data_IF_606534695060
#
_entry.id   IF_606534695060
#
_cell.length_a   1.000
_cell.length_b   1.000
_cell.length_c   1.000
_cell.angle_alpha   90.00
_cell.angle_beta   90.00
_cell.angle_gamma   90.00
#
_symmetry.space_group_name_H-M   'P 1'
#
loop_
_entity.id
_entity.type
_entity.pdbx_description
1 polymer ?
#
# COMPACT_ATOMS: atom_id res chain seq x y z
N UNK A 1 -2.28 22.31 9.51
CA UNK A 1 -0.86 21.91 8.81
C UNK A 1 -1.28 20.82 8.33
N UNK A 2 -0.80 20.36 6.68
CA UNK A 2 -1.35 19.27 6.36
C UNK A 2 0.42 18.55 6.35
N UNK A 3 0.48 17.15 6.87
CA UNK A 3 1.26 16.55 6.38
C UNK A 3 1.19 15.71 5.26
N UNK A 4 2.05 15.63 4.50
CA UNK A 4 2.71 14.44 3.44
C UNK A 4 2.53 13.28 3.42
N UNK A 5 2.10 12.33 2.99
CA UNK A 5 2.12 10.99 3.25
C UNK A 5 3.99 10.57 3.19
N UNK A 6 3.98 10.79 1.73
CA UNK A 6 5.24 10.33 1.28
C UNK A 6 6.23 11.18 2.06
N UNK A 7 6.13 12.67 2.40
CA UNK A 7 7.11 12.76 3.58
C UNK A 7 7.22 12.21 4.78
N UNK A 8 6.13 11.74 5.27
CA UNK A 8 6.44 11.36 6.84
C UNK A 8 7.01 9.79 6.30
N UNK A 9 6.70 9.33 5.29
CA UNK A 9 7.07 7.71 5.08
C UNK A 9 8.78 7.81 4.72
N UNK A 10 9.08 9.03 4.26
CA UNK A 10 10.53 9.10 3.61
C UNK A 10 11.88 9.63 5.10
N UNK A 11 10.73 10.00 5.95
CA UNK A 11 11.54 10.34 7.22
C UNK A 11 11.39 9.55 8.49
N UNK A 12 11.32 8.25 8.22
CA UNK A 12 11.10 7.10 8.85
C UNK A 12 9.82 6.88 9.86
N UNK A 13 8.80 7.49 9.85
CA UNK A 13 7.40 7.50 10.23
C UNK A 13 6.75 6.24 10.15
N UNK A 14 5.96 5.73 10.91
CA UNK A 14 5.29 4.58 10.80
C UNK A 14 3.46 5.40 11.25
N UNK A 15 2.73 5.17 9.47
CA UNK A 15 1.62 6.35 9.68
C UNK A 15 0.55 5.19 9.72
N UNK A 16 -0.79 5.57 9.90
CA UNK A 16 -2.10 4.92 9.81
C UNK A 16 -2.92 5.61 9.03
N UNK A 17 -3.26 4.97 7.71
CA UNK A 17 -4.33 5.76 6.53
C UNK A 17 -5.96 4.93 6.79
N UNK A 18 -6.49 5.60 6.40
CA UNK A 18 -8.05 4.66 6.21
C UNK A 18 -8.34 4.85 4.69
N UNK A 19 -7.72 3.54 4.09
CA UNK A 19 -8.37 3.38 2.66
C UNK A 19 -9.68 3.75 2.42
N UNK A 20 -9.83 4.24 1.22
CA UNK A 20 -11.29 4.45 0.78
C UNK A 20 -11.65 3.94 -0.59
N UNK A 21 -12.64 3.18 -0.95
CA UNK A 21 -13.09 2.57 -2.06
C UNK A 21 -13.00 1.05 -1.58
N UNK A 22 -13.17 0.15 -2.40
CA UNK A 22 -13.49 -1.19 -2.32
C UNK A 22 -12.45 -1.99 -2.94
N UNK A 23 -12.00 -1.05 -3.28
CA UNK A 23 -10.30 -2.17 -4.42
C UNK A 23 -9.62 -3.28 -3.45
N UNK A 24 -9.76 -2.91 -2.25
CA UNK A 24 -9.11 -3.94 -1.70
C UNK A 24 -10.34 -4.61 -0.65
N UNK A 25 -11.12 -4.59 -0.49
CA UNK A 25 -12.35 -5.56 -0.03
C UNK A 25 -12.24 -7.28 -0.34
N UNK A 26 -12.06 -8.22 0.69
CA UNK A 26 -12.81 -8.16 1.70
C UNK A 26 -11.39 -7.70 2.49
N UNK A 27 -10.26 -7.46 2.41
CA UNK A 27 -9.73 -7.44 3.63
C UNK A 27 -9.70 -5.62 3.83
N UNK A 28 -10.12 -4.88 3.14
CA UNK A 28 -10.12 -3.62 3.80
C UNK A 28 -11.57 -3.13 3.45
N UNK A 29 -12.19 -2.54 4.85
CA UNK A 29 -13.71 -2.64 4.20
C UNK A 29 -13.95 -0.95 4.95
N UNK A 30 -14.35 0.09 3.95
CA UNK A 30 -14.11 1.70 4.42
C UNK A 30 -14.86 1.95 5.37
N UNK A 31 -14.41 2.79 6.21
CA UNK A 31 -15.23 3.16 7.82
C UNK A 31 -14.79 1.97 8.64
N UNK A 32 -14.53 1.10 8.57
CA UNK A 32 -13.72 -0.27 9.33
C UNK A 32 -12.44 -0.40 9.89
N UNK A 33 -11.77 -0.36 8.40
CA UNK A 33 -10.55 -0.85 8.72
C UNK A 33 -9.12 -0.07 8.79
N UNK A 34 -8.16 0.61 9.54
CA UNK A 34 -7.36 1.21 8.91
C UNK A 34 -5.61 0.72 8.45
N UNK A 35 -5.01 0.96 7.70
CA UNK A 35 -4.02 0.33 7.16
C UNK A 35 -3.02 1.04 7.51
N UNK A 36 -1.71 0.18 8.01
CA UNK A 36 -0.42 0.97 9.45
C UNK A 36 0.36 0.63 8.01
N UNK A 37 1.05 1.49 7.62
CA UNK A 37 2.42 1.94 6.80
C UNK A 37 3.31 2.38 7.12
N UNK A 38 4.58 1.69 6.35
CA UNK A 38 5.95 2.31 7.06
C UNK A 38 6.75 2.32 5.94
N UNK A 39 7.27 3.07 5.45
CA UNK A 39 8.78 3.00 4.22
C UNK A 39 8.88 1.79 3.59
N UNK A 40 8.51 1.41 2.50
CA UNK A 40 8.96 0.42 2.13
C UNK A 40 10.65 0.45 1.02
N UNK A 41 11.48 -0.45 1.60
CA UNK A 41 12.21 -0.95 1.31
C UNK A 41 12.04 -1.94 -0.32
N UNK A 42 12.33 -1.15 -1.43
CA UNK A 42 11.85 -1.79 -2.50
C UNK A 42 12.36 -3.04 -3.20
N UNK A 43 13.76 -3.10 -2.99
CA UNK A 43 14.66 -4.59 -2.35
C UNK A 43 14.12 -6.00 -1.79
N UNK A 44 13.47 -5.31 -0.95
CA UNK A 44 12.70 -6.82 -0.18
C UNK A 44 10.95 -6.78 -0.24
N UNK A 45 10.28 -5.73 -1.20
CA UNK A 45 9.13 -6.09 -1.81
C UNK A 45 8.98 -7.37 -2.75
N UNK A 46 8.51 -8.38 -2.06
CA UNK A 46 7.76 -9.64 -2.87
C UNK A 46 6.20 -9.89 -3.25
N UNK A 47 6.16 -10.71 -3.98
CA UNK A 47 4.67 -11.13 -4.74
C UNK A 47 4.47 -11.47 -2.97
N UNK A 48 2.98 -11.01 -3.17
CA UNK A 48 1.86 -10.93 -2.11
C UNK A 48 1.95 -9.87 -1.23
N UNK A 49 2.70 -8.65 -1.05
CA UNK A 49 2.86 -7.68 0.02
C UNK A 49 2.06 -6.56 -0.79
N UNK A 50 1.30 -5.95 0.24
CA UNK A 50 0.53 -4.80 0.05
C UNK A 50 1.32 -3.53 0.03
N UNK A 51 1.20 -2.49 -0.76
CA UNK A 51 2.20 -1.58 -0.95
C UNK A 51 1.42 -0.27 -1.43
N UNK A 52 2.07 0.98 -1.09
CA UNK A 52 1.31 2.29 -0.90
C UNK A 52 2.33 2.69 -2.41
N UNK A 53 1.60 3.21 -3.13
CA UNK A 53 2.57 3.56 -4.65
C UNK A 53 1.53 4.76 -5.07
N UNK A 54 2.19 5.65 -5.65
CA UNK A 54 1.55 6.93 -6.57
C UNK A 54 1.73 6.42 -7.95
N UNK A 55 0.19 6.59 -8.20
CA UNK A 55 0.39 6.38 -10.24
C UNK A 55 0.85 7.61 -10.55
N UNK A 56 1.83 7.51 -12.03
CA UNK A 56 2.30 8.45 -12.52
C UNK A 56 1.75 9.78 -12.93
N UNK A 57 1.56 10.69 -11.67
CA UNK A 57 1.16 12.21 -12.02
C UNK A 57 -0.39 12.04 -11.40
N UNK A 58 -0.50 11.27 -10.43
CA UNK A 58 -1.91 10.90 -9.42
C UNK A 58 -1.70 10.63 -8.55
N UNK A 59 -3.19 9.95 -8.06
CA UNK A 59 -3.06 9.46 -6.83
C UNK A 59 -2.51 8.38 -5.96
N UNK A 60 -2.63 8.17 -4.63
CA UNK A 60 -1.78 7.48 -3.84
C UNK A 60 -2.75 5.97 -3.80
N UNK A 61 -1.75 4.98 -4.07
CA UNK A 61 -3.31 4.02 -4.34
C UNK A 61 -2.31 2.52 -3.48
N UNK A 62 -3.17 1.69 -2.67
CA UNK A 62 -2.89 0.81 -1.93
C UNK A 62 -3.59 -0.59 -2.33
N UNK A 63 -2.84 -1.59 -3.30
CA UNK A 63 -2.73 -2.21 -3.82
C UNK A 63 -1.30 -3.76 -3.55
N UNK A 64 -2.12 -4.98 -3.91
CA UNK A 64 -1.51 -6.34 -3.85
C UNK A 64 -0.36 -6.34 -5.08
N UNK A 65 1.23 -7.14 -4.93
CA UNK A 65 1.68 -6.96 -5.37
C UNK A 65 1.43 -8.30 -6.02
N UNK A 66 0.97 -8.42 -7.29
CA UNK A 66 0.97 -9.80 -7.98
C UNK A 66 2.40 -10.43 -9.04
N UNK A 67 3.14 -9.71 -8.98
CA UNK A 67 4.68 -10.03 -9.77
C UNK A 67 5.51 -8.51 -9.63
N UNK A 68 6.43 -9.02 -9.35
CA UNK A 68 7.82 -8.18 -9.31
C UNK A 68 9.11 -8.83 -10.11
N UNK A 69 9.34 -8.29 -11.26
CA UNK A 69 10.67 -8.56 -11.73
C UNK A 69 11.70 -7.33 -12.15
N UNK A 70 12.69 -7.29 -11.88
CA UNK A 70 13.59 -6.79 -12.83
C UNK A 70 13.27 -4.80 -12.62
N UNK A 71 12.95 -4.65 -10.43
CA UNK A 71 12.23 -3.24 -10.35
C UNK A 71 11.56 -3.09 -10.86
N UNK A 72 10.42 -3.97 -11.56
CA UNK A 72 8.96 -3.39 -12.18
C UNK A 72 8.28 -4.25 -11.09
N UNK A 73 7.27 -3.33 -10.63
CA UNK A 73 6.19 -4.32 -10.30
C UNK A 73 4.53 -3.78 -10.23
N UNK A 74 3.88 -5.14 -10.51
CA UNK A 74 2.65 -5.69 -10.99
C UNK A 74 1.55 -5.87 -9.92
N UNK A 75 0.67 -4.72 -10.08
CA UNK A 75 -0.71 -4.61 -8.68
C UNK A 75 -1.86 -4.90 -9.27
N UNK A 76 -2.61 -5.64 -8.12
CA UNK A 76 -4.36 -5.57 -8.53
C UNK A 76 -4.35 -5.61 -6.93
N UNK A 77 -5.91 -4.55 -6.79
CA UNK A 77 -6.58 -5.10 -5.81
C UNK A 77 -7.47 -5.92 -5.28
N UNK A 78 -7.43 -6.50 -4.25
CA UNK A 78 -7.81 -7.87 -3.70
C UNK A 78 -9.64 -7.73 -4.38
N UNK A 79 -10.01 -7.04 -4.93
CA UNK A 79 -11.39 -6.83 -5.78
C UNK A 79 -11.49 -6.34 -6.27
N UNK A 80 -10.62 -6.75 -7.37
CA UNK A 80 -10.17 -6.40 -8.83
C UNK A 80 -9.38 -7.97 -9.72
N UNK A 81 -10.11 -7.30 -10.86
CA UNK A 81 -9.41 -8.50 -11.70
C UNK A 81 -8.38 -7.97 -12.78
N UNK A 82 -7.97 -5.97 -12.97
CA UNK A 82 -7.53 -5.91 -13.99
C UNK A 82 -5.68 -5.64 -13.19
N UNK A 83 -5.08 -6.12 -13.55
CA UNK A 83 -3.37 -6.18 -13.55
C UNK A 83 -2.97 -4.60 -13.85
N UNK A 84 -2.64 -3.78 -12.80
CA UNK A 84 -2.00 -2.90 -12.83
C UNK A 84 0.02 -2.80 -13.22
N UNK A 85 0.05 -2.26 -14.23
CA UNK A 85 1.74 -2.39 -14.25
C UNK A 85 2.45 -1.72 -15.65
N UNK A 86 3.85 -1.90 -15.79
CA UNK A 86 4.59 -2.14 -14.78
C UNK A 86 4.45 -0.91 -13.73
N UNK A 87 5.16 -0.79 -12.42
CA UNK A 87 5.10 -0.11 -11.41
C UNK A 87 6.44 0.30 -11.61
N UNK A 88 6.85 1.25 -10.60
CA UNK A 88 8.61 1.68 -11.26
C UNK A 88 8.72 1.67 -9.74
N UNK A 89 10.13 0.86 -9.38
CA UNK A 89 10.63 1.39 -7.79
C UNK A 89 10.09 2.74 -7.15
N UNK A 90 10.49 4.00 -7.76
CA UNK A 90 10.71 5.15 -7.40
C UNK A 90 8.89 5.69 -6.70
N UNK A 91 8.11 4.69 -7.54
CA UNK A 91 6.72 5.10 -7.29
C UNK A 91 5.90 4.35 -6.06
N UNK A 92 6.86 3.61 -5.76
CA UNK A 92 6.68 3.07 -4.26
C UNK A 92 6.59 3.55 -3.24
N UNK A 93 6.28 3.79 -1.96
CA UNK A 93 5.98 4.67 -1.13
C UNK A 93 6.38 4.27 -0.13
N UNK A 94 5.44 3.08 0.46
CA UNK A 94 5.49 2.28 1.04
C UNK A 94 4.67 0.63 1.52
N UNK A 95 4.96 0.21 2.60
CA UNK A 95 4.24 -1.58 2.32
C UNK A 95 3.49 -1.17 4.20
N UNK A 96 2.40 -2.51 3.79
CA UNK A 96 1.22 -2.28 4.63
C UNK A 96 2.58 -3.43 5.89
N UNK A 97 2.33 -3.19 6.97
CA UNK A 97 2.71 -3.89 8.14
C UNK A 97 1.62 -4.43 8.73
N UNK A 98 0.80 -3.46 8.95
CA UNK A 98 -0.40 -4.32 9.84
C UNK A 98 -1.41 -3.54 9.27
N UNK A 99 -2.84 -3.50 10.08
CA UNK A 99 -4.17 -3.37 10.08
C UNK A 99 -4.85 -3.18 11.43
N UNK A 100 -5.44 -2.13 11.23
CA UNK A 100 -6.47 -1.83 12.75
C UNK A 100 -8.18 -2.06 12.43
N UNK A 101 -8.77 -3.00 13.28
CA UNK A 101 -9.92 -3.55 13.18
C UNK A 101 -10.18 -3.75 14.63
N UNK A 102 -11.85 -2.85 14.63
CA UNK A 102 -12.42 -2.59 16.23
C UNK A 102 -11.43 -2.54 17.41
N UNK A 103 -10.55 -1.56 16.75
CA UNK A 103 -9.76 -1.06 18.06
C UNK A 103 -8.08 -2.29 18.15
N UNK A 104 -8.49 -3.28 17.57
CA UNK A 104 -7.61 -4.08 17.45
C UNK A 104 -6.44 -3.94 15.69
N UNK A 105 -5.04 -4.07 16.50
CA UNK A 105 -3.78 -3.98 15.58
C UNK A 105 -3.66 -5.45 15.14
N UNK A 106 -3.63 -5.61 13.67
CA UNK A 106 -3.10 -7.37 13.27
C UNK A 106 -2.14 -7.00 12.27
N UNK A 107 -1.16 -7.63 12.90
CA UNK A 107 0.13 -7.71 11.98
C UNK A 107 -0.18 -8.32 10.63
N UNK A 108 0.28 -8.17 9.73
CA UNK A 108 0.31 -9.22 8.02
C UNK A 108 1.58 -9.25 8.11
N UNK A 109 2.41 -10.51 7.39
CA UNK A 109 3.25 -11.18 6.92
C UNK A 109 3.65 -11.28 5.65
#
# INVERSE_FOLDING_TARGET
MKYDIEQLLEAGEVIQIYPEGYSMYPMFVPGRDAAVIKKADVKKIRRADVVLYRRKGSILVLHRVVKCRDGQFYMVGDNQMEIEGPVQEDQIKGILTAFVRNGHRISVK
#
